data_IF_206855939223
#
_entry.id   IF_206855939223
#
_cell.length_a   1.000
_cell.length_b   1.000
_cell.length_c   1.000
_cell.angle_alpha   90.00
_cell.angle_beta   90.00
_cell.angle_gamma   90.00
#
_symmetry.space_group_name_H-M   'P 1'
#
loop_
_entity.id
_entity.type
_entity.pdbx_description
1 polymer ?
#
# COMPACT_ATOMS: atom_id res chain seq x y z
N UNK A 1 -12.56 -2.56 -10.43
CA UNK A 1 -10.59 -2.16 -10.34
C UNK A 1 -10.75 -1.94 -11.80
N UNK A 2 -10.69 -2.81 -13.13
CA UNK A 2 -10.69 -2.82 -14.37
C UNK A 2 -11.22 -1.84 -15.03
N UNK A 3 -12.54 -1.52 -14.77
CA UNK A 3 -13.23 0.05 -15.75
C UNK A 3 -12.69 0.87 -15.27
N UNK A 4 -12.39 1.35 -13.80
CA UNK A 4 -11.77 2.29 -13.15
C UNK A 4 -10.32 2.34 -13.53
N UNK A 5 -9.57 1.58 -13.75
CA UNK A 5 -8.45 1.90 -14.41
C UNK A 5 -8.45 2.21 -15.94
N UNK A 6 -9.21 1.58 -17.01
CA UNK A 6 -9.68 2.06 -18.44
C UNK A 6 -10.16 3.56 -18.12
N UNK A 7 -11.05 4.12 -17.17
CA UNK A 7 -11.88 5.26 -17.40
C UNK A 7 -10.77 6.35 -16.89
N UNK A 8 -9.91 6.34 -15.89
CA UNK A 8 -8.89 7.01 -15.63
C UNK A 8 -7.58 7.23 -16.32
N UNK A 9 -7.54 6.16 -17.44
CA UNK A 9 -6.81 6.11 -18.05
C UNK A 9 -6.88 6.92 -19.93
N UNK A 10 -8.43 6.66 -19.59
CA UNK A 10 -9.11 7.39 -20.89
C UNK A 10 -9.33 8.87 -20.53
N UNK A 11 -9.57 9.41 -19.81
CA UNK A 11 -9.85 10.59 -18.91
C UNK A 11 -8.34 10.97 -18.71
N UNK A 12 -7.36 10.70 -18.63
CA UNK A 12 -5.82 11.26 -18.42
C UNK A 12 -6.03 11.54 -16.60
N UNK A 13 -6.84 10.86 -15.97
CA UNK A 13 -6.70 11.16 -14.53
C UNK A 13 -5.51 10.18 -13.79
N UNK A 14 -5.81 9.29 -14.94
CA UNK A 14 -4.10 8.20 -14.35
C UNK A 14 -2.88 8.67 -14.93
N UNK A 15 -2.01 9.20 -14.57
CA UNK A 15 -0.48 9.15 -14.50
C UNK A 15 0.28 8.31 -14.41
N UNK A 16 0.66 7.07 -15.18
CA UNK A 16 0.93 5.97 -15.09
C UNK A 16 2.76 6.18 -15.27
N UNK A 17 3.42 5.68 -14.32
CA UNK A 17 4.92 5.87 -14.32
C UNK A 17 5.26 4.98 -14.88
N UNK A 18 6.26 5.14 -16.46
CA UNK A 18 6.72 3.58 -16.93
C UNK A 18 8.14 3.32 -16.65
N UNK A 19 8.10 2.02 -15.82
CA UNK A 19 9.38 1.79 -14.94
C UNK A 19 9.50 0.61 -15.84
N UNK A 20 10.77 0.14 -15.46
CA UNK A 20 11.23 -1.20 -15.62
C UNK A 20 11.74 -1.77 -14.35
N UNK A 21 11.52 -2.89 -13.97
CA UNK A 21 12.01 -3.92 -12.86
C UNK A 21 12.91 -5.13 -13.02
N UNK A 22 14.28 -5.09 -12.40
CA UNK A 22 14.74 -6.37 -11.87
C UNK A 22 14.72 -6.87 -10.91
N UNK A 23 15.05 -8.70 -10.45
CA UNK A 23 15.36 -8.99 -9.40
C UNK A 23 16.58 -8.96 -9.11
N UNK A 24 17.21 -8.82 -8.28
CA UNK A 24 18.32 -8.67 -7.34
C UNK A 24 18.88 -9.69 -6.99
N UNK A 25 19.71 -10.62 -7.57
CA UNK A 25 20.32 -12.04 -6.39
C UNK A 25 20.33 -11.83 -4.87
N UNK A 26 20.27 -12.48 -4.53
CA UNK A 26 20.20 -12.44 -3.07
C UNK A 26 21.24 -12.39 -2.00
N UNK A 27 21.17 -11.10 -1.06
CA UNK A 27 22.18 -10.58 -0.46
C UNK A 27 22.80 -11.66 0.55
N UNK A 28 23.71 -11.64 1.22
CA UNK A 28 24.98 -12.38 1.96
C UNK A 28 23.85 -12.98 3.09
N UNK A 29 22.79 -11.78 3.40
CA UNK A 29 21.73 -12.69 4.45
C UNK A 29 20.48 -12.97 3.36
N UNK A 30 20.47 -13.66 2.62
CA UNK A 30 19.45 -14.22 1.74
C UNK A 30 18.47 -13.08 1.54
N UNK A 31 18.45 -12.06 2.18
CA UNK A 31 17.50 -11.13 1.24
C UNK A 31 17.31 -10.86 -0.44
N UNK A 32 16.05 -10.92 -0.76
CA UNK A 32 16.11 -10.61 -2.18
C UNK A 32 15.58 -8.94 -2.31
N UNK A 33 15.50 -8.55 -2.97
CA UNK A 33 14.91 -7.15 -3.48
C UNK A 33 14.89 -7.38 -4.38
N UNK A 34 13.55 -6.29 -5.39
CA UNK A 34 13.55 -6.10 -6.34
C UNK A 34 13.87 -4.57 -6.77
N UNK A 35 14.32 -3.97 -7.80
CA UNK A 35 14.78 -2.63 -8.28
C UNK A 35 13.82 -2.60 -8.98
N UNK A 36 12.84 -1.37 -8.83
CA UNK A 36 11.84 -0.71 -10.19
C UNK A 36 13.02 0.60 -10.37
N UNK A 37 12.97 0.94 -11.59
CA UNK A 37 13.71 1.54 -12.33
C UNK A 37 12.97 2.55 -12.89
N UNK A 38 12.47 3.89 -12.85
CA UNK A 38 11.48 4.48 -13.49
C UNK A 38 12.09 5.39 -14.56
N UNK A 39 11.67 5.41 -15.71
CA UNK A 39 12.15 6.07 -17.00
C UNK A 39 12.07 7.88 -16.61
N UNK A 40 13.38 8.49 -17.31
CA UNK A 40 14.21 9.44 -16.94
C UNK A 40 12.95 10.84 -17.42
N UNK A 41 11.82 10.33 -18.16
CA UNK A 41 11.10 10.95 -18.98
C UNK A 41 10.19 11.81 -18.00
N UNK A 42 10.30 10.88 -16.68
CA UNK A 42 9.00 11.03 -15.40
C UNK A 42 9.56 11.83 -14.36
N UNK A 43 10.98 12.05 -14.56
CA UNK A 43 11.79 13.41 -13.62
C UNK A 43 10.97 14.65 -13.47
N UNK A 44 10.14 14.58 -12.13
CA UNK A 44 9.69 15.79 -11.42
C UNK A 44 10.64 16.83 -11.93
N UNK A 45 10.17 17.88 -12.70
CA UNK A 45 10.67 19.16 -12.54
C UNK A 45 11.45 19.84 -11.68
N UNK A 46 12.73 19.96 -12.13
CA UNK A 46 13.40 20.31 -11.01
C UNK A 46 13.19 21.57 -10.77
N UNK A 47 12.64 22.09 -9.44
CA UNK A 47 12.09 23.84 -9.42
C UNK A 47 12.81 25.04 -9.58
N UNK A 48 12.38 25.01 -11.07
CA UNK A 48 12.73 26.71 -11.35
C UNK A 48 13.48 27.49 -10.14
N UNK A 49 14.73 28.17 -9.98
CA UNK A 49 15.23 28.74 -9.34
C UNK A 49 14.20 30.56 -9.28
N UNK A 50 12.45 30.20 -9.00
CA UNK A 50 11.86 30.88 -8.95
C UNK A 50 11.87 31.97 -7.64
N UNK A 51 12.09 32.88 -7.45
CA UNK A 51 11.96 34.14 -6.60
C UNK A 51 10.70 34.08 -6.28
N UNK A 52 10.37 33.95 -4.95
CA UNK A 52 8.46 33.50 -4.95
C UNK A 52 7.91 34.66 -5.01
N UNK A 53 7.32 35.33 -6.39
CA UNK A 53 6.70 36.64 -6.38
C UNK A 53 5.22 36.28 -6.12
N UNK A 54 4.76 35.44 -5.89
CA UNK A 54 3.32 34.83 -5.39
C UNK A 54 3.06 34.83 -4.10
N UNK A 55 2.14 35.07 -3.35
CA UNK A 55 1.83 33.85 -1.90
C UNK A 55 1.71 32.68 -2.75
N UNK A 56 2.30 31.44 -1.59
CA UNK A 56 2.31 30.43 -1.78
C UNK A 56 0.74 29.90 -1.98
N UNK A 57 0.27 29.50 -3.22
CA UNK A 57 -1.42 28.66 -3.24
C UNK A 57 -1.37 27.46 -2.07
N UNK A 58 -2.49 28.21 -1.36
CA UNK A 58 -2.83 26.83 -0.42
C UNK A 58 -2.64 25.59 -0.78
N UNK A 59 -3.21 24.87 0.53
CA UNK A 59 -2.49 23.38 -0.13
C UNK A 59 -4.25 22.77 -0.23
N UNK A 60 -4.27 22.41 -1.27
CA UNK A 60 -5.09 21.28 -1.41
C UNK A 60 -5.14 19.67 -1.48
N UNK A 61 -5.87 19.68 -0.38
CA UNK A 61 -5.95 17.76 -0.19
C UNK A 61 -6.56 17.10 -1.23
N UNK A 62 -5.92 15.71 -2.08
CA UNK A 62 -6.35 15.48 -3.25
C UNK A 62 -7.51 14.51 -2.73
N UNK A 63 -7.57 13.98 -1.84
CA UNK A 63 -8.75 13.04 -0.74
C UNK A 63 -9.85 13.53 -0.41
N UNK A 64 -9.73 14.75 0.00
CA UNK A 64 -11.05 15.61 0.37
C UNK A 64 -11.78 15.65 -0.11
N UNK A 65 -12.93 15.27 0.24
CA UNK A 65 -14.29 15.28 -0.99
C UNK A 65 -14.68 15.82 -1.34
N UNK A 66 -14.49 17.16 -1.49
CA UNK A 66 -14.74 18.05 -2.51
C UNK A 66 -13.69 18.27 -3.43
N UNK A 67 -12.81 17.63 -3.47
CA UNK A 67 -11.29 17.65 -4.42
C UNK A 67 -11.11 16.01 -4.84
N UNK A 68 -11.78 15.19 -4.34
CA UNK A 68 -11.58 13.81 -5.06
C UNK A 68 -11.65 13.60 -6.25
N UNK A 69 -11.12 13.26 -7.11
CA UNK A 69 -11.32 12.85 -8.14
C UNK A 69 -11.93 11.86 -9.34
N UNK A 70 -13.27 11.82 -9.06
CA UNK A 70 -14.39 11.02 -9.37
C UNK A 70 -14.01 9.47 -10.61
N UNK A 71 -12.89 9.75 -10.92
CA UNK A 71 -12.51 9.09 -12.14
C UNK A 71 -10.93 8.09 -11.71
N UNK A 72 -10.55 8.39 -10.66
CA UNK A 72 -9.79 7.52 -9.93
C UNK A 72 -10.82 6.42 -8.60
N UNK A 73 -11.55 6.89 -8.70
CA UNK A 73 -12.77 6.86 -6.87
C UNK A 73 -13.37 5.19 -7.38
N UNK A 74 -12.68 4.21 -6.65
CA UNK A 74 -13.05 2.96 -6.89
C UNK A 74 -14.45 2.18 -6.41
N UNK A 75 -14.19 3.03 -4.90
CA UNK A 75 -15.45 2.29 -4.17
C UNK A 75 -15.04 2.92 -2.79
N UNK A 76 -16.34 3.15 -1.90
CA UNK A 76 -16.21 3.40 -0.30
C UNK A 76 -16.53 2.04 -0.06
N UNK A 77 -15.17 1.91 1.52
CA UNK A 77 -15.25 0.30 2.53
C UNK A 77 -15.56 0.84 3.63
N UNK A 78 -16.57 0.56 3.96
CA UNK A 78 -17.00 0.43 5.60
C UNK A 78 -17.63 1.80 6.11
N UNK A 79 -17.88 2.54 4.54
CA UNK A 79 -18.37 3.97 4.78
C UNK A 79 -17.51 4.92 5.68
N UNK A 80 -16.23 4.08 6.16
CA UNK A 80 -15.06 5.03 6.44
C UNK A 80 -13.71 5.12 5.49
N UNK A 81 -13.60 4.68 4.91
CA UNK A 81 -12.24 4.79 3.48
C UNK A 81 -13.04 4.69 2.31
N UNK A 82 -12.43 5.39 1.53
CA UNK A 82 -12.35 5.74 -0.14
C UNK A 82 -11.03 4.61 -0.58
N UNK A 83 -11.61 3.65 -1.32
CA UNK A 83 -10.25 2.92 -2.25
C UNK A 83 -10.36 3.62 -3.57
N UNK A 84 -8.93 4.02 -3.86
CA UNK A 84 -8.70 5.30 -4.93
C UNK A 84 -7.70 4.76 -5.74
N UNK A 85 -7.96 5.06 -6.94
CA UNK A 85 -6.53 5.09 -7.84
C UNK A 85 -5.16 5.91 -7.45
N UNK A 86 -4.03 5.13 -6.92
CA UNK A 86 -2.86 6.26 -7.11
C UNK A 86 -2.87 6.90 -8.26
N UNK A 87 -3.00 8.01 -8.55
CA UNK A 87 -2.66 8.80 -9.41
C UNK A 87 -1.67 8.77 -10.29
N UNK A 88 -0.29 8.56 -9.57
CA UNK A 88 1.00 8.58 -10.13
C UNK A 88 1.52 7.10 -10.12
N UNK A 89 0.60 6.38 -10.19
CA UNK A 89 1.19 4.54 -10.14
C UNK A 89 2.42 4.14 -10.85
N UNK A 90 3.41 3.67 -10.58
CA UNK A 90 4.37 3.24 -10.78
C UNK A 90 4.35 1.54 -11.68
N UNK A 91 3.22 0.57 -10.76
CA UNK A 91 2.53 -0.63 -10.23
C UNK A 91 1.40 -0.31 -10.84
N UNK A 92 1.08 -1.29 -12.02
CA UNK A 92 -0.66 -1.40 -11.99
C UNK A 92 -1.42 -1.86 -10.93
N UNK A 93 -2.33 -0.95 -11.20
CA UNK A 93 -3.84 -1.50 -9.97
C UNK A 93 -3.17 -1.04 -8.31
N UNK A 94 -2.17 0.16 -8.16
CA UNK A 94 -1.73 0.27 -7.01
C UNK A 94 -2.76 1.38 -6.75
N UNK A 95 -3.43 1.16 -5.41
CA UNK A 95 -4.65 2.24 -4.89
C UNK A 95 -4.23 2.75 -3.23
N UNK A 96 -4.87 3.64 -2.99
CA UNK A 96 -4.48 4.36 -2.04
C UNK A 96 -5.64 4.44 -0.57
N UNK A 97 -5.92 3.94 0.30
CA UNK A 97 -7.05 3.70 1.10
C UNK A 97 -7.37 5.25 2.10
N UNK A 98 -7.60 6.54 1.90
CA UNK A 98 -7.55 7.43 2.54
C UNK A 98 -8.69 7.17 3.36
N UNK A 99 -9.02 8.12 4.17
CA UNK A 99 -10.09 7.80 5.34
C UNK A 99 -11.32 9.00 4.53
N UNK A 100 -12.80 8.92 4.46
CA UNK A 100 -13.50 9.71 4.19
C UNK A 100 -13.02 11.38 5.35
N UNK A 101 -12.97 10.79 6.06
CA UNK A 101 -13.53 12.14 7.57
C UNK A 101 -12.00 12.43 6.96
N UNK A 102 -11.34 13.37 8.06
CA UNK A 102 -9.87 13.55 7.94
C UNK A 102 -9.53 13.26 9.09
N UNK A 103 -8.19 12.70 9.29
CA UNK A 103 -7.66 12.43 10.18
C UNK A 103 -5.69 12.43 10.18
N UNK A 104 -4.91 12.92 10.98
CA UNK A 104 -3.78 13.01 10.80
C UNK A 104 -3.04 11.83 10.66
N UNK A 105 -2.48 11.89 9.35
CA UNK A 105 -0.98 10.75 9.14
C UNK A 105 -0.39 10.27 9.65
N UNK A 106 -0.04 10.94 10.75
CA UNK A 106 0.74 10.43 12.55
C UNK A 106 0.06 9.98 12.90
N UNK A 107 -1.25 9.84 13.26
CA UNK A 107 -2.26 9.00 13.93
C UNK A 107 -1.79 7.67 13.76
N UNK A 108 -1.66 6.55 14.92
CA UNK A 108 -1.59 5.13 14.72
C UNK A 108 -2.91 4.78 13.82
N UNK A 109 -2.70 3.38 13.24
CA UNK A 109 -3.78 2.76 12.83
C UNK A 109 -4.91 2.36 13.70
N UNK A 110 -6.20 2.47 13.35
CA UNK A 110 -7.22 2.04 14.25
C UNK A 110 -7.96 0.50 13.95
N UNK A 111 -9.29 0.21 14.61
CA UNK A 111 -9.72 -1.11 14.16
C UNK A 111 -10.15 -0.56 12.62
N UNK A 112 -10.76 0.49 12.55
CA UNK A 112 -11.28 0.58 11.07
C UNK A 112 -10.69 0.92 10.45
N UNK A 113 -9.05 1.09 10.23
CA UNK A 113 -8.32 1.11 9.38
C UNK A 113 -7.77 -0.66 9.07
N UNK A 114 -7.96 -1.49 9.69
CA UNK A 114 -7.62 -2.79 9.84
C UNK A 114 -8.05 -3.47 8.73
N UNK A 115 -9.74 -3.05 8.79
CA UNK A 115 -10.49 -3.60 8.64
C UNK A 115 -10.96 -3.37 7.13
N UNK A 116 -10.62 -1.92 6.45
CA UNK A 116 -10.77 -1.71 5.36
C UNK A 116 -9.45 -1.77 4.74
N UNK A 117 -8.26 -1.76 5.06
CA UNK A 117 -7.17 -2.56 4.59
C UNK A 117 -7.95 -4.02 4.75
N UNK A 118 -8.06 -5.08 5.73
CA UNK A 118 -8.02 -6.48 4.83
C UNK A 118 -9.16 -6.80 4.15
N UNK A 119 -9.90 -5.76 3.78
CA UNK A 119 -10.81 -5.98 2.85
C UNK A 119 -10.87 -5.67 1.44
N UNK A 120 -9.91 -4.92 1.41
CA UNK A 120 -8.84 -4.55 0.31
C UNK A 120 -8.07 -5.69 -0.40
N UNK A 121 -7.64 -5.77 0.62
CA UNK A 121 -6.42 -6.67 0.24
C UNK A 121 -7.07 -8.47 -0.22
N UNK A 122 -7.75 -8.50 0.61
CA UNK A 122 -9.01 -10.03 0.02
C UNK A 122 -9.08 -9.49 -1.07
N UNK A 123 -9.69 -8.47 -2.04
CA UNK A 123 -10.06 -8.14 -3.39
C UNK A 123 -9.02 -7.87 -4.24
N UNK A 124 -8.07 -7.90 -4.25
CA UNK A 124 -6.97 -7.60 -4.75
C UNK A 124 -6.01 -8.52 -4.70
N UNK A 125 -5.70 -9.30 -3.94
CA UNK A 125 -4.64 -10.00 -4.08
C UNK A 125 -3.16 -9.05 -3.60
N UNK A 126 -3.18 -8.18 -2.69
CA UNK A 126 -2.51 -7.22 -2.48
C UNK A 126 -1.70 -7.28 -0.80
N UNK A 127 -0.38 -6.47 -0.91
CA UNK A 127 0.23 -6.26 -0.33
C UNK A 127 -0.11 -4.86 0.58
N UNK A 128 -0.01 -4.66 1.72
CA UNK A 128 -0.49 -3.63 1.83
C UNK A 128 0.81 -2.70 3.27
N UNK A 129 0.98 -1.19 2.91
CA UNK A 129 1.98 -0.95 3.93
C UNK A 129 1.25 0.58 4.19
N UNK A 130 1.57 1.15 5.45
CA UNK A 130 1.53 2.73 6.38
C UNK A 130 2.42 3.43 6.28
N UNK A 131 2.84 4.78 5.91
CA UNK A 131 4.13 5.55 5.87
C UNK A 131 3.73 6.34 7.52
N UNK A 132 4.13 6.01 8.57
CA UNK A 132 3.43 7.28 9.44
C UNK A 132 4.75 8.36 10.13
N UNK A 133 4.59 9.14 9.80
CA UNK A 133 5.41 10.29 10.37
C UNK A 133 6.63 10.98 9.23
N UNK A 134 6.75 12.24 9.65
CA UNK A 134 7.80 12.75 8.54
C UNK A 134 9.10 11.90 7.94
N UNK A 135 9.54 11.07 9.13
CA UNK A 135 10.72 10.17 8.26
C UNK A 135 10.32 9.03 8.11
N UNK A 136 9.08 8.35 7.22
CA UNK A 136 8.42 7.51 6.76
C UNK A 136 8.69 7.38 5.10
N UNK A 137 9.23 9.09 4.81
CA UNK A 137 8.84 8.78 3.42
C UNK A 137 7.38 9.09 2.74
N UNK A 138 6.70 9.41 4.05
CA UNK A 138 5.36 10.20 3.81
C UNK A 138 5.26 11.55 2.74
N UNK A 139 4.87 11.25 1.40
CA UNK A 139 4.98 12.38 0.34
C UNK A 139 4.46 13.84 1.08
N UNK A 140 3.22 13.81 2.15
CA UNK A 140 2.70 15.03 2.35
C UNK A 140 3.30 15.21 3.53
N UNK A 141 4.06 14.84 4.36
CA UNK A 141 3.87 15.44 5.54
C UNK A 141 4.99 16.27 5.54
N UNK A 142 5.35 17.26 4.88
CA UNK A 142 6.27 18.50 4.67
C UNK A 142 5.29 19.74 5.03
N UNK A 143 4.59 20.02 6.25
CA UNK A 143 5.00 21.79 6.49
C UNK A 143 4.24 21.70 7.85
N UNK A 144 4.41 21.97 9.25
CA UNK A 144 3.64 22.09 10.42
C UNK A 144 2.13 23.32 9.98
N UNK A 145 2.30 23.70 9.26
CA UNK A 145 0.83 24.68 9.15
C UNK A 145 0.19 24.00 7.97
N UNK A 146 0.33 22.89 7.47
CA UNK A 146 -0.27 22.13 6.39
C UNK A 146 -0.64 21.17 6.74
N UNK A 147 -1.62 20.81 7.57
CA UNK A 147 -2.01 19.55 8.18
C UNK A 147 -2.86 19.24 6.87
N UNK A 148 -3.58 17.94 6.53
CA UNK A 148 -3.98 17.08 5.78
C UNK A 148 -3.26 16.05 5.35
N UNK A 149 -3.38 14.95 6.28
CA UNK A 149 -3.30 13.99 5.54
C UNK A 149 -2.38 12.61 4.33
N UNK A 150 -2.08 11.62 4.86
CA UNK A 150 -2.77 10.50 4.54
C UNK A 150 -2.40 9.42 4.96
N UNK A 151 -3.51 8.68 5.59
CA UNK A 151 -3.54 6.91 5.66
C UNK A 151 -3.36 6.40 4.46
N UNK A 152 -1.70 5.78 3.80
CA UNK A 152 -1.63 5.43 2.28
C UNK A 152 -1.40 4.32 2.96
N UNK A 153 -2.57 3.01 2.84
CA UNK A 153 -2.24 2.13 2.77
C UNK A 153 -2.04 1.99 1.47
N UNK A 154 -1.08 1.55 0.72
CA UNK A 154 -0.69 0.95 -0.27
C UNK A 154 -0.91 -0.01 -0.92
N UNK A 155 -2.17 -0.68 -1.78
CA UNK A 155 -1.96 -2.35 -1.73
C UNK A 155 -1.96 -2.17 -3.40
N UNK A 156 -0.96 -3.09 -3.48
CA UNK A 156 -0.29 -3.48 -4.86
C UNK A 156 -0.50 -4.65 -5.40
N UNK A 157 -1.31 -4.96 -6.36
CA UNK A 157 -1.31 -6.43 -7.37
C UNK A 157 0.10 -6.95 -7.29
N UNK A 158 0.68 -7.89 -6.09
CA UNK A 158 1.50 -8.58 -6.66
C UNK A 158 1.80 -9.62 -8.00
N UNK A 159 1.25 -9.46 -9.05
CA UNK A 159 1.43 -10.27 -10.09
C UNK A 159 2.90 -10.52 -10.51
N UNK A 160 3.82 -9.59 -10.49
CA UNK A 160 4.85 -10.01 -10.84
C UNK A 160 5.76 -10.65 -9.94
N UNK A 161 5.49 -10.37 -8.78
CA UNK A 161 5.80 -11.20 -7.19
C UNK A 161 5.82 -12.28 -6.79
N UNK A 162 4.23 -12.80 -7.45
CA UNK A 162 3.51 -13.98 -7.00
C UNK A 162 3.97 -15.13 -8.44
N UNK A 163 4.75 -15.02 -9.71
CA UNK A 163 5.34 -16.17 -10.43
C UNK A 163 6.20 -17.43 -9.59
N UNK A 164 5.01 -17.83 -9.03
CA UNK A 164 5.39 -19.14 -8.35
C UNK A 164 6.23 -18.97 -7.58
N UNK A 165 6.84 -18.47 -6.16
CA UNK A 165 7.83 -18.36 -5.88
C UNK A 165 7.83 -20.13 -4.61
N UNK A 166 9.40 -21.02 -5.60
CA UNK A 166 8.57 -22.38 -4.96
C UNK A 166 9.30 -22.67 -4.05
N UNK A 167 8.94 -21.61 -2.28
CA UNK A 167 9.55 -21.84 -1.24
C UNK A 167 8.64 -21.20 0.25
N UNK A 168 7.28 -20.46 -0.06
CA UNK A 168 7.06 -19.81 0.89
C UNK A 168 5.60 -20.27 1.40
N UNK A 169 4.95 -20.90 0.35
CA UNK A 169 3.87 -21.76 0.69
C UNK A 169 4.29 -23.17 0.40
N UNK A 170 5.08 -23.85 1.79
CA UNK A 170 4.77 -24.94 2.24
C UNK A 170 4.19 -24.92 3.21
N UNK A 171 3.37 -25.91 3.46
CA UNK A 171 2.26 -25.95 4.89
C UNK A 171 3.28 -26.07 5.40
N UNK A 172 3.14 -26.01 6.92
CA UNK A 172 3.82 -25.88 8.17
C UNK A 172 3.86 -27.38 8.37
N UNK A 173 4.88 -28.01 8.67
CA UNK A 173 5.02 -29.66 9.30
C UNK A 173 4.18 -29.90 10.14
N UNK A 174 3.21 -31.25 9.84
CA UNK A 174 2.30 -30.77 10.28
C UNK A 174 2.48 -31.38 12.16
N UNK A 175 2.39 -30.88 13.08
CA UNK A 175 2.90 -31.59 14.50
C UNK A 175 2.46 -32.58 14.57
N UNK A 176 3.43 -33.77 14.65
CA UNK A 176 3.20 -35.00 15.43
C UNK A 176 2.51 -34.79 16.51
N UNK A 177 0.75 -35.32 16.87
CA UNK A 177 0.43 -35.20 18.30
C UNK A 177 1.64 -36.13 18.81
N UNK A 178 2.53 -35.86 20.12
CA UNK A 178 3.00 -36.51 20.75
C UNK A 178 1.81 -37.46 21.67
N UNK A 179 1.52 -38.49 20.69
CA UNK A 179 0.68 -39.23 21.94
C UNK A 179 1.80 -40.45 22.51
N UNK A 180 2.01 -40.06 23.50
CA UNK A 180 2.79 -40.66 24.66
C UNK A 180 2.30 -40.93 25.76
N UNK A 181 1.29 -40.64 26.56
CA UNK A 181 0.92 -40.77 27.92
C UNK A 181 0.78 -42.41 28.22
N UNK A 182 1.36 -43.16 28.45
CA UNK A 182 1.50 -44.51 28.84
C UNK A 182 1.36 -44.36 29.82
N UNK A 183 0.38 -44.36 30.84
CA UNK A 183 -0.08 -44.23 32.08
C UNK A 183 0.61 -45.82 32.83
N UNK A 184 1.65 -46.09 33.46
CA UNK A 184 2.01 -46.85 34.16
C UNK A 184 1.08 -47.72 35.11
N UNK A 185 0.09 -48.38 34.78
CA UNK A 185 -0.64 -49.17 35.85
C UNK A 185 0.35 -50.26 36.82
N UNK A 186 0.84 -49.72 38.24
CA UNK A 186 1.39 -50.72 38.55
C UNK A 186 0.49 -51.48 38.94
N UNK A 187 0.37 -53.25 38.54
CA UNK A 187 -0.18 -54.39 38.96
C UNK A 187 0.19 -54.93 39.63
N UNK A 188 -0.04 -55.24 40.76
CA UNK A 188 -0.02 -55.91 42.17
C UNK A 188 -0.40 -57.47 42.00
N UNK A 189 1.28 -58.10 42.45
CA UNK A 189 0.93 -59.42 42.62
C UNK A 189 2.14 -60.34 43.01
N UNK A 190 2.46 -61.77 43.67
CA UNK A 190 1.07 -62.29 44.35
C UNK A 190 2.10 -62.07 45.85
#
# INVERSE_FOLDING_TARGET
>A
MLDVTQRASQSQALKKITAGYELLSASEHGIRYILWAADAAHAKPKPAKQEPTEPPKPFRDPFAKEHLEQDLFVTQLHGTHNLVLNKFNVVDEHVVLPTVEFAPQEQPLDAADFRAMWTAMQGLDAFAFFNCGFESGARYAVRPDSLHMVGMVAAETMMVLMGRWPGILQPAPQAHAADDLSVHEEDHGP
#
